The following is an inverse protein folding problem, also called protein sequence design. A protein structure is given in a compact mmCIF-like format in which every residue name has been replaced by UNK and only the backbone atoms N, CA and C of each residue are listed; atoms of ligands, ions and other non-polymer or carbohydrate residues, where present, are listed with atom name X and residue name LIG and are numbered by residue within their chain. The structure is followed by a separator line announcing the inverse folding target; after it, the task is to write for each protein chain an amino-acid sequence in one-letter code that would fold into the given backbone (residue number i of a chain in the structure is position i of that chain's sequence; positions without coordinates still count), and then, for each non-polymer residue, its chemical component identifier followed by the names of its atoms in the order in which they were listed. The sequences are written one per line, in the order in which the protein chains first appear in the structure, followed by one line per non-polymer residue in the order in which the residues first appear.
data_IF_834282876453
#
_entry.id   IF_834282876453
#
_cell.length_a   1.000
_cell.length_b   1.000
_cell.length_c   1.000
_cell.angle_alpha   90.00
_cell.angle_beta   90.00
_cell.angle_gamma   90.00
#
_symmetry.space_group_name_H-M   'P 1'
#
loop_
_entity.id
_entity.type
_entity.pdbx_description
1 polymer ?
#
# COMPACT_ATOMS: atom_id res chain seq x y z
N UNK A 1 9.04 -23.35 1.28
CA UNK A 1 8.90 -23.11 2.79
C UNK A 1 8.22 -21.44 2.95
N UNK A 2 7.71 -21.14 3.28
CA UNK A 2 6.97 -20.06 3.80
C UNK A 2 8.15 -19.39 4.90
N UNK A 3 9.29 -18.35 4.59
CA UNK A 3 9.89 -17.58 5.74
C UNK A 3 8.81 -16.92 6.52
N UNK A 4 8.38 -17.23 7.71
CA UNK A 4 7.63 -16.63 8.48
C UNK A 4 8.48 -15.22 8.93
N UNK A 5 8.20 -13.90 8.42
CA UNK A 5 8.52 -12.53 8.80
C UNK A 5 8.34 -12.80 10.11
N UNK A 6 8.97 -11.99 11.35
CA UNK A 6 8.92 -11.60 12.80
C UNK A 6 8.80 -9.77 12.50
N UNK A 7 7.56 -9.53 12.73
CA UNK A 7 6.95 -8.26 12.78
C UNK A 7 6.75 -7.20 13.96
N UNK A 8 7.99 -7.00 14.81
CA UNK A 8 8.12 -6.35 15.81
C UNK A 8 7.88 -5.04 16.05
N UNK A 9 6.47 -4.49 16.61
CA UNK A 9 6.82 -2.57 16.20
C UNK A 9 6.84 -2.55 17.72
N UNK A 10 7.52 -1.04 17.24
CA UNK A 10 7.58 -0.55 18.76
C UNK A 10 6.55 0.15 19.54
N UNK A 11 6.85 0.24 20.63
CA UNK A 11 5.25 0.41 21.47
C UNK A 11 5.06 2.13 21.00
N UNK A 12 6.07 3.10 20.47
CA UNK A 12 6.16 4.39 20.04
C UNK A 12 5.11 4.35 18.80
N UNK A 13 4.88 3.40 18.22
CA UNK A 13 4.15 3.10 16.81
C UNK A 13 2.73 2.46 17.05
N UNK A 14 2.30 1.94 18.40
CA UNK A 14 1.16 1.80 18.47
C UNK A 14 0.27 2.35 18.31
N UNK A 15 0.23 3.97 18.86
CA UNK A 15 -1.20 4.73 18.48
C UNK A 15 -1.37 4.85 17.19
N UNK A 16 -0.05 5.36 16.15
CA UNK A 16 -0.19 5.65 15.18
C UNK A 16 -0.82 4.37 14.35
N UNK A 17 -0.63 3.40 14.81
CA UNK A 17 -1.09 1.97 14.20
C UNK A 17 -2.90 1.95 14.54
N UNK A 18 -3.36 2.20 15.52
CA UNK A 18 -4.66 2.36 15.86
C UNK A 18 -5.37 3.52 15.01
N UNK A 19 -4.85 4.44 14.81
CA UNK A 19 -5.47 5.57 13.85
C UNK A 19 -5.22 5.21 12.35
N UNK A 20 -4.28 4.50 11.95
CA UNK A 20 -4.06 3.86 10.86
C UNK A 20 -5.46 2.77 10.61
N UNK A 21 -5.95 1.63 11.38
CA UNK A 21 -7.19 0.97 11.44
C UNK A 21 -8.27 1.68 11.33
N UNK A 22 -8.65 3.09 11.56
CA UNK A 22 -9.94 3.52 12.13
C UNK A 22 -9.55 4.31 10.64
N UNK A 23 -8.98 4.38 9.94
CA UNK A 23 -9.13 5.61 8.46
C UNK A 23 -9.15 4.18 7.26
N UNK A 24 -8.04 3.31 7.41
CA UNK A 24 -7.48 2.23 6.55
C UNK A 24 -8.20 1.32 6.16
N UNK A 25 -9.52 0.73 5.84
CA UNK A 25 -10.07 -0.46 5.73
C UNK A 25 -8.85 -1.36 4.78
N UNK A 26 -9.16 -2.91 4.96
CA UNK A 26 -8.62 -3.69 4.28
C UNK A 26 -8.51 -3.89 2.76
N UNK A 27 -8.04 -4.36 2.41
CA UNK A 27 -8.64 -4.54 0.45
C UNK A 27 -10.17 -5.00 0.18
N UNK A 28 -10.51 -6.10 1.56
CA UNK A 28 -11.97 -6.29 1.02
C UNK A 28 -13.31 -5.02 1.67
N UNK A 29 -12.44 -3.74 2.08
CA UNK A 29 -13.24 -2.87 2.67
C UNK A 29 -13.63 -3.14 4.10
N UNK A 30 -13.26 -3.74 4.92
CA UNK A 30 -13.46 -4.76 6.28
C UNK A 30 -12.51 -3.59 7.36
N UNK A 31 -12.78 -3.76 8.10
CA UNK A 31 -12.25 -3.12 9.93
C UNK A 31 -10.72 -4.03 10.31
N UNK A 32 -9.86 -3.45 9.61
CA UNK A 32 -8.92 -4.21 10.59
C UNK A 32 -8.65 -4.25 11.59
N UNK A 33 -8.20 -5.42 12.35
CA UNK A 33 -8.08 -5.31 14.17
C UNK A 33 -6.92 -5.95 13.85
N UNK A 34 -6.10 -6.55 13.27
CA UNK A 34 -4.79 -7.15 13.75
C UNK A 34 -3.81 -6.13 13.41
N UNK A 35 -2.88 -6.14 14.36
CA UNK A 35 -1.31 -5.01 13.74
C UNK A 35 -0.69 -5.56 12.84
N UNK A 36 -0.48 -7.03 12.69
CA UNK A 36 0.39 -7.67 11.75
C UNK A 36 -0.57 -7.64 10.14
N UNK A 37 -1.89 -7.87 9.88
CA UNK A 37 -2.78 -7.68 8.95
C UNK A 37 -2.61 -6.12 8.17
N UNK A 38 -2.48 -4.54 9.36
CA UNK A 38 -2.43 -3.90 8.95
C UNK A 38 -1.10 -3.43 8.33
N UNK A 39 -0.26 -3.84 8.89
CA UNK A 39 1.28 -3.44 8.51
C UNK A 39 1.36 -4.39 6.85
N UNK A 40 0.88 -5.76 6.90
CA UNK A 40 0.83 -6.34 5.38
C UNK A 40 -0.03 -6.16 4.45
N UNK A 41 -0.92 -5.08 4.98
CA UNK A 41 -1.95 -4.14 3.47
C UNK A 41 -1.26 -2.90 3.29
N UNK A 42 -0.31 -2.40 4.28
CA UNK A 42 0.37 -1.02 4.16
C UNK A 42 1.45 -1.33 2.99
N UNK A 43 2.41 -2.97 3.24
CA UNK A 43 3.18 -3.27 2.19
C UNK A 43 2.75 -3.77 0.85
N UNK A 44 1.36 -4.17 1.30
CA UNK A 44 0.84 -4.65 -0.33
C UNK A 44 0.24 -3.54 -1.42
N UNK A 45 -0.54 -2.53 -0.54
CA UNK A 45 0.02 -0.73 -1.13
C UNK A 45 0.99 0.08 -1.77
N UNK A 46 2.17 -0.22 -1.24
CA UNK A 46 3.41 -0.09 -1.10
C UNK A 46 4.15 -0.73 -2.31
N UNK A 47 3.56 -2.01 -2.64
CA UNK A 47 3.98 -2.90 -3.54
C UNK A 47 3.36 -2.66 -4.62
N UNK A 48 2.20 -2.43 -4.76
CA UNK A 48 1.32 -1.72 -6.06
C UNK A 48 1.46 -0.58 -6.28
N UNK A 49 1.85 -0.08 -5.26
CA UNK A 49 2.06 1.58 -6.14
C UNK A 49 3.33 1.70 -6.60
N UNK A 50 4.47 0.74 -5.90
CA UNK A 50 6.02 0.62 -6.71
C UNK A 50 5.80 0.15 -8.12
N UNK A 51 4.85 -0.88 -8.69
CA UNK A 51 4.67 -1.71 -9.46
C UNK A 51 4.03 -0.91 -10.61
N UNK A 52 2.99 -0.08 -10.01
CA UNK A 52 2.25 1.02 -11.18
C UNK A 52 3.26 1.79 -11.73
N UNK A 53 4.24 2.54 -10.47
CA UNK A 53 5.67 3.23 -11.33
C UNK A 53 6.63 3.09 -11.68
N UNK A 54 6.82 1.69 -11.41
CA UNK A 54 7.72 0.87 -12.38
C UNK A 54 7.16 0.47 -13.78
N UNK A 55 5.91 -0.01 -13.70
CA UNK A 55 4.91 -0.08 -15.28
C UNK A 55 5.41 1.51 -15.87
N UNK A 56 4.38 2.26 -14.83
CA UNK A 56 4.50 3.84 -15.56
C UNK A 56 5.37 4.51 -16.42
N UNK A 57 6.61 3.77 -16.24
CA UNK A 57 8.04 3.80 -16.55
C UNK A 57 8.15 3.14 -17.96
N UNK A 58 7.79 2.82 -18.39
CA UNK A 58 7.91 1.66 -19.94
C UNK A 58 6.56 2.32 -20.87
N UNK A 59 5.95 3.25 -20.58
CA UNK A 59 4.94 3.95 -21.22
C UNK A 59 5.50 5.42 -21.63
N UNK A 60 5.93 5.76 -22.32
CA UNK A 60 5.74 6.79 -23.56
C UNK A 60 7.71 6.53 -24.18
N UNK A 61 7.72 6.13 -25.41
CA UNK A 61 8.64 5.75 -26.58
C UNK A 61 7.51 5.92 -27.93
N UNK A 62 6.62 6.78 -28.14
CA UNK A 62 5.82 6.85 -29.25
C UNK A 62 4.87 6.56 -28.97
N UNK A 63 3.19 7.55 -28.13
CA UNK A 63 2.44 7.51 -28.85
C UNK A 63 1.47 8.76 -27.94
N UNK A 64 1.23 10.17 -28.76
CA UNK A 64 0.31 11.10 -28.92
C UNK A 64 -0.87 10.75 -27.96
N UNK A 65 -0.66 11.65 -26.78
CA UNK A 65 -1.54 11.86 -25.35
C UNK A 65 -2.56 12.97 -25.89
N UNK A 66 -3.40 12.31 -26.76
CA UNK A 66 -4.17 13.50 -27.49
C UNK A 66 -5.36 14.72 -26.27
N UNK A 67 -5.20 15.66 -26.86
CA UNK A 67 -6.06 16.96 -26.52
C UNK A 67 -6.09 17.57 -25.57
N UNK A 68 -6.38 18.68 -25.38
CA UNK A 68 -7.35 19.99 -25.25
C UNK A 68 -7.99 20.10 -23.95
N UNK A 69 -7.28 21.48 -23.00
CA UNK A 69 -7.59 22.04 -22.27
C UNK A 69 -7.04 23.70 -21.89
N UNK A 70 -7.68 24.41 -22.73
CA UNK A 70 -7.59 26.12 -21.95
C UNK A 70 -6.20 27.21 -23.01
#
# INVERSE_FOLDING_TARGET
MSESINIEISKDYLEHLELLKQVIPDASGEDIKDNGKMIETLIDSFMAFIQEQAGAHEHSEDGNCCEHDH
#
